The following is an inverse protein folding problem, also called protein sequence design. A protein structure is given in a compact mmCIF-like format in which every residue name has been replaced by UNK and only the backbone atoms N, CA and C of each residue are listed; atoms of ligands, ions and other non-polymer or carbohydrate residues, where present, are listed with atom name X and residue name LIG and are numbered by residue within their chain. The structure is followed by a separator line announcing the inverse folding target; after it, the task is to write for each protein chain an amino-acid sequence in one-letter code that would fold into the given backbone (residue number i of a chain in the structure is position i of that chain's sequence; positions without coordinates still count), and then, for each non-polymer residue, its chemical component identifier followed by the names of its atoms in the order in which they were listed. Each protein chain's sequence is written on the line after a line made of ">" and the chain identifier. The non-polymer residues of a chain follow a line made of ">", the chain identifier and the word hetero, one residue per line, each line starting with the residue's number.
data_IF_069150406729
#
_entry.id   IF_069150406729
#
_cell.length_a   1.000
_cell.length_b   1.000
_cell.length_c   1.000
_cell.angle_alpha   90.00
_cell.angle_beta   90.00
_cell.angle_gamma   90.00
#
_symmetry.space_group_name_H-M   'P 1'
#
loop_
_entity.id
_entity.type
_entity.pdbx_description
1 polymer ?
#
# COMPACT_ATOMS: atom_id res chain seq x y z
N UNK A 1 -1.10 -9.29 -9.87
CA UNK A 1 -1.27 -8.35 -10.17
C UNK A 1 -1.60 -7.15 -8.91
N UNK A 2 -1.27 -6.50 -8.26
CA UNK A 2 -1.02 -5.76 -7.36
C UNK A 2 -1.65 -4.57 -7.55
N UNK A 3 -1.96 -3.53 -8.87
CA UNK A 3 -1.70 -2.25 -9.11
C UNK A 3 -3.28 -1.94 -9.15
N UNK A 4 -4.30 -2.73 -10.10
CA UNK A 4 -5.88 -2.67 -9.55
C UNK A 4 -6.41 -2.46 -8.57
N UNK A 5 -6.42 -3.98 -8.23
CA UNK A 5 -6.59 -3.93 -6.36
C UNK A 5 -6.46 -2.84 -5.45
N UNK A 6 -4.78 -1.87 -5.67
CA UNK A 6 -4.24 -1.07 -4.65
C UNK A 6 -5.31 0.43 -5.10
N UNK A 7 -5.51 0.70 -6.78
CA UNK A 7 -6.48 1.50 -7.08
C UNK A 7 -7.25 1.73 -6.68
N UNK A 8 -8.33 0.49 -6.85
CA UNK A 8 -9.52 0.38 -6.48
C UNK A 8 -9.38 0.61 -5.34
N UNK A 9 -8.71 0.17 -3.99
CA UNK A 9 -8.85 0.36 -2.70
C UNK A 9 -8.86 1.77 -2.10
N UNK A 10 -7.49 2.10 -2.64
CA UNK A 10 -7.11 3.82 -2.48
C UNK A 10 -8.03 4.54 -2.81
N UNK A 11 -9.21 4.46 -4.15
CA UNK A 11 -10.14 5.54 -4.07
C UNK A 11 -11.50 5.44 -3.63
N UNK A 12 -11.45 4.14 -3.00
CA UNK A 12 -12.82 3.84 -2.20
C UNK A 12 -13.21 3.77 -0.76
N UNK A 13 -11.71 3.85 -0.19
CA UNK A 13 -11.41 3.86 1.24
C UNK A 13 -10.72 5.18 1.56
N UNK A 14 -10.08 6.19 0.63
CA UNK A 14 -9.44 7.48 0.84
C UNK A 14 -9.76 8.61 0.12
N UNK A 15 -9.86 8.62 -1.19
CA UNK A 15 -10.58 9.20 -2.17
C UNK A 15 -11.97 9.95 -2.17
N UNK A 16 -12.36 8.73 -2.50
CA UNK A 16 -14.42 9.45 -2.26
C UNK A 16 -15.18 9.70 -0.74
N UNK A 17 -14.78 9.42 0.13
CA UNK A 17 -15.32 9.32 1.28
C UNK A 17 -14.50 10.92 1.96
N UNK A 18 -13.67 11.58 1.44
CA UNK A 18 -12.70 12.55 1.89
C UNK A 18 -12.90 13.52 0.78
N UNK A 19 -13.58 14.62 1.47
CA UNK A 19 -13.51 15.94 0.59
C UNK A 19 -12.37 17.04 1.24
N UNK A 20 -11.34 17.37 0.04
CA UNK A 20 -9.91 17.70 0.55
C UNK A 20 -9.90 18.88 0.42
N UNK A 21 -9.32 19.95 1.09
CA UNK A 21 -9.60 21.41 0.97
C UNK A 21 -8.20 21.90 0.51
N UNK A 22 -7.70 21.19 0.40
CA UNK A 22 -6.33 21.31 -0.57
C UNK A 22 -5.28 20.04 -1.37
N UNK A 23 -5.32 20.47 -2.57
CA UNK A 23 -3.68 19.54 -2.82
C UNK A 23 -2.67 18.78 -1.97
N UNK A 24 -2.43 19.64 -1.27
CA UNK A 24 -1.94 19.65 -0.30
C UNK A 24 -2.23 18.65 0.59
N UNK A 25 -3.11 18.74 1.42
CA UNK A 25 -3.87 17.70 2.38
C UNK A 25 -4.45 16.78 1.55
N UNK A 26 -4.23 16.24 0.18
CA UNK A 26 -4.41 15.14 -0.54
C UNK A 26 -3.49 14.25 -0.01
N UNK A 27 -2.31 14.74 -0.83
CA UNK A 27 -1.29 14.18 -0.97
C UNK A 27 -0.61 14.07 0.09
N UNK A 28 -0.94 14.60 1.43
CA UNK A 28 -0.31 13.82 2.74
C UNK A 28 -1.59 12.61 2.98
N UNK A 29 -2.73 12.75 3.30
CA UNK A 29 -3.58 11.51 2.88
C UNK A 29 -3.63 10.86 2.47
N UNK A 30 -2.98 10.65 1.37
CA UNK A 30 -3.04 9.56 -0.03
C UNK A 30 -1.34 8.94 0.57
N UNK A 31 -0.85 9.96 0.87
CA UNK A 31 0.61 8.99 1.29
C UNK A 31 0.56 8.26 2.62
N UNK A 32 -0.40 8.67 3.84
CA UNK A 32 -0.50 8.07 4.72
C UNK A 32 -0.95 6.64 4.74
N UNK A 33 -2.46 6.86 3.86
CA UNK A 33 -3.20 5.51 3.64
C UNK A 33 -2.16 4.74 2.48
N UNK A 34 -1.49 5.24 1.61
CA UNK A 34 -0.21 4.27 1.13
C UNK A 34 1.03 3.69 1.85
N UNK A 35 1.23 4.62 3.04
CA UNK A 35 2.21 3.85 3.92
C UNK A 35 1.24 2.57 4.60
N UNK A 36 0.37 3.20 5.00
CA UNK A 36 -0.55 1.91 5.95
C UNK A 36 -1.13 0.54 5.11
N UNK A 37 -1.23 0.69 3.69
CA UNK A 37 -1.56 -0.46 2.89
C UNK A 37 0.12 -0.99 2.24
N UNK A 38 0.76 -0.47 2.39
CA UNK A 38 2.12 -1.72 1.96
C UNK A 38 2.94 -1.84 3.37
N UNK A 39 2.69 -1.23 4.42
CA UNK A 39 3.76 -1.21 5.74
C UNK A 39 2.74 -2.39 6.92
N UNK A 40 1.51 -1.90 6.98
CA UNK A 40 0.60 -2.77 7.92
C UNK A 40 -0.52 -3.41 7.67
N UNK A 41 -1.14 -3.03 6.66
CA UNK A 41 -2.49 -3.73 6.10
C UNK A 41 -2.20 -5.33 5.12
N UNK A 42 -2.56 -6.48 5.99
CA UNK A 42 -2.05 -8.02 5.57
C UNK A 42 -3.10 -7.99 4.67
N UNK A 43 -2.34 -8.66 3.36
CA UNK A 43 -2.93 -9.11 2.36
C UNK A 43 -3.39 -10.29 2.26
N UNK A 44 -5.24 -10.89 2.17
CA UNK A 44 -4.48 -12.94 2.14
C UNK A 44 -3.93 -13.06 0.83
N UNK A 45 -4.26 -12.18 -0.48
CA UNK A 45 -3.53 -12.68 -1.47
C UNK A 45 -2.09 -12.71 -1.37
N UNK A 46 -1.00 -12.29 -0.41
CA UNK A 46 0.02 -12.46 -0.09
C UNK A 46 0.19 -13.48 1.36
N UNK A 47 -0.72 -14.08 1.55
CA UNK A 47 -0.32 -15.01 2.74
C UNK A 47 -0.60 -14.41 3.88
N UNK A 48 -0.93 -13.19 4.12
CA UNK A 48 -1.26 -12.32 5.05
C UNK A 48 -0.04 -11.52 5.75
N UNK A 49 0.75 -11.52 4.52
CA UNK A 49 1.57 -10.51 4.69
C UNK A 49 1.34 -8.94 3.84
N UNK A 50 2.38 -8.15 4.24
CA UNK A 50 2.17 -6.65 3.79
C UNK A 50 3.36 -6.87 2.49
N UNK A 51 2.81 -5.81 1.69
CA UNK A 51 3.77 -5.44 0.37
C UNK A 51 5.26 -5.60 0.67
N UNK A 52 5.92 -4.76 1.63
CA UNK A 52 6.48 -4.33 1.81
C UNK A 52 7.49 -5.92 2.62
N UNK A 53 6.80 -6.79 3.30
CA UNK A 53 7.42 -7.49 3.65
C UNK A 53 8.12 -8.98 2.32
N UNK A 54 6.57 -8.74 1.50
CA UNK A 54 7.16 -9.74 0.40
C UNK A 54 8.34 -9.31 -0.24
N UNK A 55 8.13 -7.37 -0.80
CA UNK A 55 9.20 -6.72 -1.28
C UNK A 55 10.84 -7.47 -0.60
N UNK A 56 10.91 -7.14 0.44
CA UNK A 56 12.01 -7.46 1.17
C UNK A 56 12.63 -9.07 1.28
N UNK A 57 11.10 -10.30 1.24
CA UNK A 57 11.48 -11.50 1.10
C UNK A 57 12.08 -11.50 -0.23
N UNK A 58 11.68 -11.26 -1.20
CA UNK A 58 12.02 -10.79 -2.61
C UNK A 58 13.50 -10.78 -2.93
N UNK A 59 14.16 -9.75 -2.06
CA UNK A 59 14.63 -8.64 -2.08
C UNK A 59 15.80 -9.37 -1.48
N UNK A 60 15.93 -10.51 -0.22
CA UNK A 60 17.04 -11.08 0.43
C UNK A 60 17.09 -11.93 -0.61
N UNK A 61 16.26 -13.30 -1.35
CA UNK A 61 16.54 -13.77 -2.24
C UNK A 61 17.02 -13.88 -3.28
N UNK A 62 17.42 -12.52 -3.92
CA UNK A 62 18.27 -12.04 -4.75
C UNK A 62 19.33 -11.86 -3.91
N UNK A 63 19.60 -11.37 -3.17
CA UNK A 63 21.10 -10.63 -2.55
C UNK A 63 21.87 -12.16 -2.24
N UNK A 64 20.95 -13.01 -2.14
CA UNK A 64 21.91 -14.44 -1.72
C UNK A 64 21.98 -14.46 -0.19
N UNK A 65 22.08 -13.99 0.68
CA UNK A 65 22.03 -13.82 2.09
C UNK A 65 20.60 -14.77 2.69
N UNK A 66 21.19 -16.02 2.22
CA UNK A 66 20.33 -17.16 3.02
C UNK A 66 20.78 -17.84 3.84
#
# INVERSE_FOLDING_TARGET
>A
MFNERLWRSLKYEEVYLKDYTSPRQARRSIADYLTFFNTERLHQSLDYQTPTEVYLQTQAALTGDG
#
